data_IF_578544029105
#
_entry.id   IF_578544029105
#
_cell.length_a   1.000
_cell.length_b   1.000
_cell.length_c   1.000
_cell.angle_alpha   90.00
_cell.angle_beta   90.00
_cell.angle_gamma   90.00
#
_symmetry.space_group_name_H-M   'P 1'
#
loop_
_entity.id
_entity.type
_entity.pdbx_description
1 polymer ?
#
# COMPACT_ATOMS: atom_id res chain seq x y z
N UNK A 1 -19.44 5.38 -1.95
CA UNK A 1 -19.41 4.22 -2.83
C UNK A 1 -19.00 3.58 -2.79
N UNK A 2 -19.84 2.23 -3.51
CA UNK A 2 -18.87 0.43 -3.64
C UNK A 2 -18.86 0.60 -5.02
N UNK A 3 -18.05 0.26 -5.22
CA UNK A 3 -17.67 0.24 -6.99
C UNK A 3 -16.76 -1.03 -7.56
N UNK A 4 -17.82 -1.80 -7.76
CA UNK A 4 -17.20 -3.66 -8.11
C UNK A 4 -16.13 -3.14 -9.50
N UNK A 5 -14.81 -4.22 -9.25
CA UNK A 5 -14.58 -3.77 -10.27
C UNK A 5 -13.75 -5.81 -10.30
N UNK A 6 -13.61 -6.12 -11.99
CA UNK A 6 -13.32 -7.25 -11.75
C UNK A 6 -11.69 -7.80 -11.59
N UNK A 7 -11.61 -8.29 -10.26
CA UNK A 7 -10.08 -8.91 -10.22
C UNK A 7 -9.04 -9.14 -10.86
N UNK A 8 -9.62 -9.72 -11.70
CA UNK A 8 -8.63 -10.20 -13.43
C UNK A 8 -7.75 -9.27 -14.13
N UNK A 9 -9.22 -8.50 -14.46
CA UNK A 9 -9.37 -7.56 -15.39
C UNK A 9 -10.31 -6.19 -15.39
N UNK A 10 -9.43 -5.40 -14.64
CA UNK A 10 -9.93 -4.34 -14.02
C UNK A 10 -10.09 -3.16 -14.96
N UNK A 11 -11.55 -2.95 -14.91
CA UNK A 11 -11.85 -1.47 -16.29
C UNK A 11 -10.95 -0.53 -15.77
N UNK A 12 -10.80 0.24 -17.79
CA UNK A 12 -10.02 0.99 -17.27
C UNK A 12 -10.62 2.48 -16.79
N UNK A 13 -12.24 2.46 -17.60
CA UNK A 13 -13.01 3.48 -16.99
C UNK A 13 -12.72 3.71 -15.98
N UNK A 14 -13.05 2.23 -14.86
CA UNK A 14 -13.22 2.41 -13.29
C UNK A 14 -11.88 2.76 -13.12
N UNK A 15 -11.09 2.14 -13.18
CA UNK A 15 -9.58 3.07 -12.73
C UNK A 15 -9.44 4.30 -12.53
N UNK A 16 -9.71 4.89 -13.93
CA UNK A 16 -9.70 6.08 -14.04
C UNK A 16 -10.65 6.91 -13.26
N UNK A 17 -11.59 6.72 -12.82
CA UNK A 17 -12.25 7.35 -12.35
C UNK A 17 -12.20 6.80 -10.06
N UNK A 18 -11.55 5.57 -9.83
CA UNK A 18 -10.55 6.05 -8.74
C UNK A 18 -9.45 6.59 -8.57
N UNK A 19 -8.77 6.88 -10.14
CA UNK A 19 -7.51 7.82 -9.75
C UNK A 19 -7.81 9.47 -9.42
N UNK A 20 -9.20 9.88 -10.54
CA UNK A 20 -9.37 10.88 -10.22
C UNK A 20 -10.01 11.81 -9.24
N UNK A 21 -10.39 10.56 -8.55
CA UNK A 21 -10.93 10.91 -6.77
C UNK A 21 -9.66 10.53 -5.92
N UNK A 22 -8.53 10.06 -6.12
CA UNK A 22 -6.62 10.46 -5.54
C UNK A 22 -6.29 11.69 -5.61
N UNK A 23 -6.66 11.69 -6.87
CA UNK A 23 -5.83 13.14 -7.39
C UNK A 23 -6.62 14.53 -7.06
N UNK A 24 -7.83 14.27 -6.52
CA UNK A 24 -8.78 15.28 -5.66
C UNK A 24 -8.31 15.71 -4.43
N UNK A 25 -7.72 14.62 -3.83
CA UNK A 25 -7.61 14.36 -2.42
C UNK A 25 -8.69 13.63 -1.54
N UNK A 26 -9.08 12.45 -2.40
CA UNK A 26 -10.20 12.12 -1.85
C UNK A 26 -9.23 10.43 -1.30
N UNK A 27 -10.41 9.64 -0.29
CA UNK A 27 -9.96 8.75 0.32
C UNK A 27 -10.48 6.98 -0.33
N UNK A 28 -9.69 6.19 -0.43
CA UNK A 28 -10.15 5.40 -0.93
C UNK A 28 -10.01 3.77 -0.16
N UNK A 29 -10.63 3.26 -0.03
CA UNK A 29 -10.31 1.62 0.30
C UNK A 29 -10.44 0.57 -1.06
N UNK A 30 -9.33 -0.38 -1.07
CA UNK A 30 -9.16 -1.31 -2.11
C UNK A 30 -8.51 -2.40 -1.99
N UNK A 31 -8.23 -3.63 -2.51
CA UNK A 31 -8.20 -5.00 -2.31
C UNK A 31 -6.31 -4.88 -2.70
N UNK A 32 -5.81 -5.74 -1.84
CA UNK A 32 -4.30 -6.02 -2.24
C UNK A 32 -4.22 -7.91 -1.89
N UNK A 33 -3.57 -8.46 -2.13
CA UNK A 33 -2.96 -9.89 -1.85
C UNK A 33 -3.02 -10.64 -0.17
N UNK A 34 -3.15 -9.63 0.61
CA UNK A 34 -3.70 -9.86 1.70
C UNK A 34 -4.87 -8.83 3.17
N UNK A 35 -5.08 -7.92 3.16
CA UNK A 35 -5.87 -7.43 3.44
C UNK A 35 -6.41 -5.98 2.57
N UNK A 36 -7.68 -5.77 3.09
CA UNK A 36 -8.44 -4.25 2.46
C UNK A 36 -7.12 -3.31 2.61
N UNK A 37 -6.88 -2.14 2.03
CA UNK A 37 -5.99 -1.19 2.56
C UNK A 37 -6.86 0.16 1.96
N UNK A 38 -6.92 1.09 3.44
CA UNK A 38 -7.19 2.39 3.07
C UNK A 38 -5.97 3.18 2.52
N UNK A 39 -6.73 3.89 1.71
CA UNK A 39 -5.15 4.94 0.91
C UNK A 39 -5.70 6.22 0.12
N UNK A 40 -4.79 7.06 -0.12
CA UNK A 40 -4.83 8.29 -0.60
C UNK A 40 -3.33 8.16 -0.84
N UNK A 41 -3.67 9.40 -2.27
CA UNK A 41 -1.97 10.03 -2.58
C UNK A 41 -0.87 10.48 -1.35
N UNK A 42 -0.11 10.03 -2.06
CA UNK A 42 1.17 10.10 -0.96
C UNK A 42 1.58 11.20 -0.81
N UNK A 43 1.63 11.96 -1.84
CA UNK A 43 1.60 13.54 -1.83
C UNK A 43 0.61 14.59 -0.85
N UNK A 44 -0.68 14.38 -0.89
CA UNK A 44 -1.44 15.34 -0.25
C UNK A 44 -1.62 14.85 1.13
N UNK A 45 -0.85 15.87 2.05
CA UNK A 45 -0.66 16.11 3.78
C UNK A 45 -2.04 15.94 3.81
N UNK A 46 -2.82 16.40 3.69
CA UNK A 46 -4.27 16.60 4.22
C UNK A 46 -4.96 15.13 4.44
N UNK A 47 -4.68 14.38 2.97
CA UNK A 47 -5.47 13.47 3.28
C UNK A 47 -4.89 12.19 4.05
N UNK A 48 -3.18 12.27 4.23
CA UNK A 48 -2.59 11.48 5.08
C UNK A 48 -3.15 11.46 6.53
N UNK A 49 -3.28 12.94 7.00
CA UNK A 49 -3.46 13.16 8.31
C UNK A 49 -5.21 12.52 8.40
N UNK A 50 -5.97 12.76 7.48
CA UNK A 50 -7.46 11.69 7.72
C UNK A 50 -7.20 10.63 7.83
N UNK A 51 -6.69 9.78 7.35
CA UNK A 51 -6.56 8.74 7.45
C UNK A 51 -5.48 8.16 8.97
N UNK A 52 -4.43 9.29 9.80
CA UNK A 52 -4.05 9.28 11.18
C UNK A 52 -5.28 9.29 11.71
N UNK A 53 -6.17 10.23 11.49
CA UNK A 53 -7.68 10.45 12.85
C UNK A 53 -8.47 8.85 12.38
N UNK A 54 -8.18 8.85 11.51
CA UNK A 54 -9.43 7.26 11.01
C UNK A 54 -8.94 6.26 11.83
N UNK A 55 -8.05 6.09 11.59
CA UNK A 55 -7.14 4.80 12.33
C UNK A 55 -6.58 5.16 13.60
N UNK A 56 -6.68 6.31 14.48
CA UNK A 56 -6.37 6.65 16.00
C UNK A 56 -5.00 6.63 16.20
N UNK A 57 -4.10 6.49 15.19
CA UNK A 57 -2.56 6.43 14.70
C UNK A 57 -1.74 7.40 15.02
N UNK A 58 -1.05 7.69 15.72
CA UNK A 58 0.04 8.50 16.27
C UNK A 58 0.63 8.64 14.94
N UNK A 59 1.20 9.90 14.98
CA UNK A 59 1.76 10.36 13.19
C UNK A 59 2.93 10.02 13.30
N UNK A 60 3.98 9.43 14.93
CA UNK A 60 5.30 8.55 15.16
C UNK A 60 4.87 7.26 14.26
N UNK A 61 4.07 6.68 14.17
CA UNK A 61 4.23 5.48 13.33
C UNK A 61 3.84 5.72 12.29
N UNK A 62 4.33 5.67 11.17
CA UNK A 62 3.90 6.12 9.69
C UNK A 62 3.07 4.50 8.93
N UNK A 63 2.62 4.81 8.55
CA UNK A 63 2.25 3.93 7.36
C UNK A 63 3.00 3.26 6.25
N UNK A 64 2.92 2.30 6.05
CA UNK A 64 3.51 2.15 4.39
C UNK A 64 2.83 2.48 3.14
N UNK A 65 3.48 2.73 1.98
CA UNK A 65 2.57 2.80 0.76
C UNK A 65 3.23 1.76 -0.38
N UNK A 66 2.62 1.76 -1.49
CA UNK A 66 2.26 0.71 -2.48
C UNK A 66 3.33 1.89 -3.64
N UNK A 67 3.61 1.15 -4.55
CA UNK A 67 4.19 1.09 -5.73
C UNK A 67 3.95 0.35 -6.42
N UNK A 68 4.20 0.43 -7.82
CA UNK A 68 3.68 0.15 -8.93
C UNK A 68 4.15 -1.37 -9.56
N UNK A 69 5.58 -1.26 -8.91
CA UNK A 69 6.38 -1.96 -9.87
C UNK A 69 7.80 -2.04 -8.83
N UNK A 70 9.01 -2.75 -8.85
CA UNK A 70 10.06 -2.99 -8.34
C UNK A 70 10.75 -1.47 -8.70
N UNK A 71 11.04 -0.68 -9.99
CA UNK A 71 11.67 -0.09 -10.43
C UNK A 71 11.41 1.37 -9.63
N UNK A 72 9.87 1.62 -9.24
CA UNK A 72 9.49 2.78 -8.87
C UNK A 72 10.02 2.93 -7.40
N UNK A 73 10.28 2.04 -6.58
CA UNK A 73 10.40 1.60 -5.40
C UNK A 73 12.02 2.28 -5.15
N UNK A 74 13.01 2.34 -6.10
CA UNK A 74 14.30 3.45 -6.26
C UNK A 74 13.77 4.97 -6.43
N UNK A 75 12.67 4.76 -6.89
CA UNK A 75 12.76 6.37 -6.62
C UNK A 75 12.53 7.00 -4.69
N UNK A 76 11.85 6.22 -4.50
CA UNK A 76 11.27 6.25 -3.02
C UNK A 76 12.13 5.97 -2.19
N UNK A 77 13.25 4.84 -2.01
CA UNK A 77 13.98 4.07 -1.14
C UNK A 77 15.07 3.72 -1.54
N UNK A 78 16.32 3.75 -1.22
CA UNK A 78 17.54 3.45 -1.14
C UNK A 78 17.73 2.13 -1.12
N UNK A 79 18.31 1.37 -2.19
CA UNK A 79 18.07 -0.08 -2.31
C UNK A 79 19.57 -0.20 -3.12
N UNK A 80 19.78 -1.56 -2.31
CA UNK A 80 21.45 -1.89 -2.08
C UNK A 80 20.86 -2.88 -3.70
N UNK A 81 22.38 -3.28 -4.57
CA UNK A 81 22.16 -4.61 -5.05
C UNK A 81 21.75 -5.99 -4.48
N UNK A 82 21.80 -6.83 -2.95
CA UNK A 82 21.37 -7.48 -2.63
C UNK A 82 19.75 -7.02 -1.90
N UNK A 83 19.30 -5.65 -1.64
CA UNK A 83 18.13 -5.68 -1.33
C UNK A 83 17.07 -5.54 -2.78
N UNK A 84 17.75 -5.34 -3.83
CA UNK A 84 17.18 -5.72 -5.07
C UNK A 84 17.52 -7.24 -5.42
N UNK A 85 17.88 -8.15 -5.07
CA UNK A 85 18.01 -9.61 -5.13
C UNK A 85 16.44 -10.22 -4.39
N UNK A 86 16.85 -9.42 -3.31
CA UNK A 86 15.64 -10.09 -2.40
C UNK A 86 14.14 -9.85 -2.56
N UNK A 87 13.88 -8.36 -3.11
CA UNK A 87 12.65 -7.69 -3.55
C UNK A 87 12.50 -8.42 -5.12
N UNK A 88 13.28 -8.56 -5.80
CA UNK A 88 13.07 -9.45 -6.99
C UNK A 88 12.52 -10.66 -7.32
N UNK A 89 12.22 -11.36 -5.81
CA UNK A 89 12.57 -13.01 -5.99
C UNK A 89 10.84 -12.88 -5.25
N UNK A 90 10.42 -11.52 -4.15
CA UNK A 90 9.23 -11.35 -3.70
C UNK A 90 8.30 -10.78 -4.20
N UNK A 91 8.57 -9.59 -5.08
CA UNK A 91 7.32 -9.01 -5.41
C UNK A 91 7.31 -8.85 -7.21
N UNK A 92 6.34 -9.27 -7.67
CA UNK A 92 4.78 -8.80 -6.40
C UNK A 92 4.35 -9.57 -5.42
N UNK A 93 4.15 -9.69 -4.17
CA UNK A 93 3.76 -10.09 -3.69
C UNK A 93 3.45 -9.84 -2.18
N UNK A 94 3.30 -10.68 -0.83
CA UNK A 94 2.64 -10.52 0.41
C UNK A 94 3.84 -10.20 1.48
N UNK A 95 4.68 -8.90 0.68
CA UNK A 95 5.46 -8.19 1.66
C UNK A 95 5.51 -6.68 1.93
N UNK A 96 5.56 -6.35 2.78
CA UNK A 96 6.45 -4.98 3.27
C UNK A 96 7.85 -4.73 3.53
N UNK A 97 8.76 -4.06 2.37
CA UNK A 97 9.99 -4.15 2.90
C UNK A 97 10.45 -2.84 3.42
N UNK A 98 10.92 -2.54 4.70
CA UNK A 98 11.50 -1.58 5.07
C UNK A 98 12.90 -1.04 4.85
N UNK A 99 12.81 0.16 4.45
CA UNK A 99 14.38 0.56 3.22
C UNK A 99 14.37 2.40 3.79
N UNK A 100 15.60 2.66 3.58
CA UNK A 100 15.81 3.84 4.10
C UNK A 100 14.66 4.97 2.76
N UNK A 101 14.20 5.59 3.34
CA UNK A 101 13.65 6.54 2.52
C UNK A 101 14.22 7.75 1.78
N UNK A 102 14.52 8.07 0.66
CA UNK A 102 14.38 9.23 -0.33
C UNK A 102 13.97 10.44 0.08
N UNK A 103 14.23 11.52 -0.16
CA UNK A 103 14.04 12.60 -0.47
C UNK A 103 12.45 12.89 -0.75
N UNK A 104 12.17 12.38 -2.29
CA UNK A 104 10.74 12.33 -2.20
C UNK A 104 10.04 11.98 -1.19
N UNK A 105 10.37 11.12 -0.31
CA UNK A 105 9.02 10.62 0.88
C UNK A 105 8.71 11.52 1.44
N UNK A 106 7.47 11.87 1.48
CA UNK A 106 7.00 13.10 2.61
C UNK A 106 7.66 12.67 3.81
N UNK A 107 8.13 13.89 4.60
CA UNK A 107 8.52 13.63 6.35
C UNK A 107 7.64 12.99 6.93
N UNK A 108 6.30 12.88 6.79
CA UNK A 108 5.27 12.44 7.48
C UNK A 108 5.31 11.10 7.72
N UNK A 109 5.78 10.56 6.33
CA UNK A 109 5.65 8.82 5.90
C UNK A 109 7.00 8.50 6.28
N UNK A 110 8.20 9.33 6.93
CA UNK A 110 9.30 8.46 7.51
C UNK A 110 9.36 8.04 9.13
N UNK A 111 9.47 6.96 9.20
CA UNK A 111 9.75 6.59 10.84
C UNK A 111 11.13 7.38 11.53
N UNK A 112 12.13 6.78 12.43
CA UNK A 112 13.09 7.06 12.90
C UNK A 112 14.01 6.71 11.64
N UNK A 113 15.42 6.95 12.21
CA UNK A 113 16.41 6.70 10.94
C UNK A 113 15.77 7.17 9.51
N UNK A 114 14.52 7.82 9.13
CA UNK A 114 14.33 8.02 7.78
C UNK A 114 13.97 6.87 7.26
N UNK A 115 13.82 5.54 7.92
CA UNK A 115 12.73 4.86 7.23
C UNK A 115 11.46 4.58 6.70
N UNK A 116 10.81 3.76 5.62
CA UNK A 116 9.79 3.76 5.37
C UNK A 116 9.62 2.38 4.68
N UNK A 117 7.99 2.14 4.73
CA UNK A 117 7.85 0.48 4.51
C UNK A 117 6.77 0.88 2.99
N UNK A 118 7.30 -0.34 1.99
CA UNK A 118 7.10 -0.22 0.79
C UNK A 118 6.23 -1.55 0.46
N UNK A 119 5.48 -1.56 -0.53
CA UNK A 119 4.81 -3.36 -0.96
C UNK A 119 4.81 -2.64 -2.66
N UNK A 120 4.67 -4.22 -3.17
CA UNK A 120 3.85 -3.88 -4.62
C UNK A 120 2.89 -5.27 -3.83
N UNK A 121 1.54 -5.07 -3.83
CA UNK A 121 0.70 -6.22 -3.75
C UNK A 121 0.65 -6.92 -5.03
N UNK A 122 0.33 -8.48 -4.89
CA UNK A 122 0.43 -9.44 -6.27
C UNK A 122 -1.51 -8.86 -6.17
N UNK A 123 -2.07 -7.98 -6.64
CA UNK A 123 -3.06 -7.68 -6.84
C UNK A 123 -3.59 -6.61 -8.17
N UNK A 124 -3.97 -7.23 -9.00
CA UNK A 124 -4.29 -6.45 -10.18
C UNK A 124 -4.52 -5.04 -10.58
N UNK A 125 -5.92 -4.98 -9.05
CA UNK A 125 -6.77 -3.81 -9.24
C UNK A 125 -5.86 -3.01 -8.59
N UNK A 126 -5.37 -3.04 -7.11
CA UNK A 126 -4.17 -2.12 -6.56
C UNK A 126 -3.36 -1.92 -7.72
N UNK A 127 -2.73 -2.92 -8.48
CA UNK A 127 -1.87 -1.91 -9.52
C UNK A 127 -2.04 -1.34 -10.18
N UNK A 128 -3.04 -1.55 -11.07
CA UNK A 128 -4.10 -0.90 -12.45
C UNK A 128 -4.00 0.38 -11.68
N UNK A 129 -4.63 0.89 -9.99
CA UNK A 129 -4.55 2.01 -9.42
C UNK A 129 -3.09 2.91 -9.33
N UNK A 130 -1.99 2.54 -9.18
CA UNK A 130 -1.33 2.78 -8.62
C UNK A 130 -0.34 3.37 -9.80
N UNK A 131 -0.44 2.38 -11.11
CA UNK A 131 0.56 2.34 -12.32
C UNK A 131 -0.58 3.69 -13.12
N UNK A 132 -2.04 3.82 -13.00
CA UNK A 132 -2.84 5.17 -13.62
C UNK A 132 -2.74 6.29 -12.78
N UNK A 133 -2.18 6.30 -11.92
CA UNK A 133 -2.63 7.47 -10.92
C UNK A 133 -0.26 7.94 -10.88
N UNK A 134 -0.31 7.00 -11.22
CA UNK A 134 1.61 7.63 -12.02
C UNK A 134 2.52 7.76 -10.40
N UNK A 135 2.01 7.58 -9.48
CA UNK A 135 2.24 7.54 -8.35
C UNK A 135 2.01 6.81 -6.82
N UNK A 136 2.73 6.75 -6.32
CA UNK A 136 2.47 5.44 -4.73
C UNK A 136 0.90 6.00 -4.28
N UNK A 137 0.34 5.23 -3.17
CA UNK A 137 -0.83 5.30 -2.36
C UNK A 137 -0.70 4.94 -1.13
N UNK A 138 -0.56 5.77 0.04
CA UNK A 138 -0.69 5.54 1.22
C UNK A 138 -1.30 3.48 1.28
N UNK A 139 -0.75 3.02 2.23
CA UNK A 139 -1.31 1.66 2.88
C UNK A 139 -1.81 1.58 3.96
N UNK A 140 -2.67 1.44 4.64
CA UNK A 140 -2.80 0.29 5.89
C UNK A 140 -3.75 -0.23 5.96
N UNK A 141 -4.05 -1.33 6.69
CA UNK A 141 -5.48 -2.43 6.86
C UNK A 141 -6.34 -1.77 7.23
N UNK A 142 -7.61 -2.80 6.68
CA UNK A 142 -8.71 -2.31 7.35
C UNK A 142 -9.00 -4.30 7.48
N UNK A 143 -9.36 -4.37 8.99
CA UNK A 143 -9.79 -5.30 9.52
C UNK A 143 -11.56 -6.29 9.22
N UNK A 144 -11.02 -5.84 7.71
CA UNK A 144 -12.95 -6.14 7.41
C UNK A 144 -12.29 -7.86 5.93
N UNK A 145 -12.73 -7.87 5.36
CA UNK A 145 -12.56 -8.81 4.30
C UNK A 145 -13.74 -9.02 3.22
N UNK A 146 -14.71 -8.52 3.46
CA UNK A 146 -15.90 -8.38 2.90
C UNK A 146 -16.28 -6.92 2.35
N UNK A 147 -16.53 -6.82 0.69
CA UNK A 147 -16.35 -5.26 0.61
C UNK A 147 -17.76 -4.70 1.15
N UNK A 148 -18.64 -5.59 1.19
CA UNK A 148 -20.56 -4.77 1.68
C UNK A 148 -20.39 -4.24 2.98
N UNK A 149 -19.51 -4.98 3.72
CA UNK A 149 -19.26 -4.83 5.08
C UNK A 149 -18.26 -3.53 5.45
N UNK A 150 -17.34 -3.86 4.62
CA UNK A 150 -16.41 -2.53 4.51
C UNK A 150 -16.64 -1.14 3.66
N UNK A 151 -17.63 -1.27 3.08
CA UNK A 151 -19.06 -0.33 2.77
C UNK A 151 -19.67 0.07 3.85
N UNK A 152 -20.34 -0.17 4.38
CA UNK A 152 -21.33 0.04 5.66
C UNK A 152 -20.49 0.56 6.76
N UNK A 153 -19.48 -0.06 6.79
CA UNK A 153 -18.22 0.68 8.36
C UNK A 153 -17.54 1.98 7.58
N UNK A 154 -17.44 2.25 6.71
CA UNK A 154 -16.62 3.25 5.87
C UNK A 154 -16.83 4.29 5.19
N UNK A 155 -18.57 3.74 4.59
CA UNK A 155 -19.01 4.79 3.66
C UNK A 155 -18.98 6.30 4.36
N UNK A 156 -18.43 6.68 4.83
CA UNK A 156 -19.12 8.45 5.68
C UNK A 156 -17.67 9.01 5.30
N UNK A 157 -16.92 8.23 5.71
CA UNK A 157 -15.31 8.46 5.38
C UNK A 157 -14.24 8.51 4.45
N UNK A 158 -15.05 7.46 3.49
CA UNK A 158 -13.66 7.20 2.28
C UNK A 158 -14.79 7.64 0.94
N UNK A 159 -14.55 8.34 0.24
CA UNK A 159 -15.34 8.30 -1.02
C UNK A 159 -15.87 6.91 -2.18
N UNK A 160 -14.60 6.06 -1.91
CA UNK A 160 -14.86 4.96 -2.98
C UNK A 160 -14.55 3.57 -1.82
N UNK A 161 -15.01 2.42 -2.11
CA UNK A 161 -14.67 1.45 -1.37
C UNK A 161 -14.85 0.88 -2.89
N UNK A 162 -13.74 -0.36 -2.75
CA UNK A 162 -13.62 -0.88 -4.30
C UNK A 162 -13.71 -2.54 -4.27
N UNK A 163 -15.00 -2.88 -4.37
CA UNK A 163 -15.15 -4.51 -4.31
C UNK A 163 -14.47 -5.17 -5.11
N UNK A 164 -13.41 -5.82 -4.91
CA UNK A 164 -12.52 -6.60 -5.64
C UNK A 164 -12.57 -8.08 -5.76
N UNK A 165 -13.66 -8.50 -4.09
CA UNK A 165 -14.12 -9.68 -3.86
C UNK A 165 -13.37 -9.99 -2.77
N UNK A 166 -13.26 -11.15 -2.16
CA UNK A 166 -13.15 -11.47 -0.61
C UNK A 166 -11.38 -11.26 -0.94
N UNK A 167 -10.60 -10.88 0.01
CA UNK A 167 -9.01 -11.11 0.31
C UNK A 167 -8.55 -12.07 1.40
N UNK A 168 -7.79 -12.50 1.02
CA UNK A 168 -7.15 -13.09 2.23
C UNK A 168 -6.90 -11.78 3.79
N UNK A 169 -7.25 -13.04 4.78
CA UNK A 169 -6.93 -12.14 5.75
C UNK A 169 -5.61 -12.27 6.73
N UNK A 170 -4.83 -12.57 6.05
CA UNK A 170 -3.62 -12.47 7.11
C UNK A 170 -2.84 -11.32 6.74
N UNK A 171 -1.83 -11.40 7.25
CA UNK A 171 -1.00 -10.16 7.01
C UNK A 171 0.46 -10.17 6.50
N UNK A 172 1.02 -9.17 5.68
CA UNK A 172 2.05 -9.05 5.33
C UNK A 172 3.14 -9.43 6.10
N UNK A 173 4.41 -10.53 5.24
CA UNK A 173 5.60 -10.42 5.87
C UNK A 173 6.28 -9.32 5.76
N UNK A 174 6.89 -8.88 6.92
CA UNK A 174 7.38 -7.11 7.19
C UNK A 174 9.02 -7.89 7.41
N UNK A 175 9.93 -7.13 6.38
CA UNK A 175 11.35 -7.77 6.35
C UNK A 175 12.01 -6.17 6.15
N UNK A 176 13.25 -6.09 6.98
CA UNK A 176 14.25 -4.74 7.13
C UNK A 176 15.10 -5.18 5.93
N UNK A 177 15.45 -4.32 5.36
CA UNK A 177 16.67 -4.56 4.38
C UNK A 177 17.85 -3.23 4.59
N UNK A 178 17.70 -2.91 5.61
CA UNK A 178 18.28 -1.46 6.17
C UNK A 178 19.75 -2.32 6.82
N UNK A 179 20.73 -1.42 6.30
CA UNK A 179 22.48 -1.71 6.56
C UNK A 179 22.91 -3.01 5.62
N UNK A 180 21.80 -3.47 4.67
CA UNK A 180 22.26 -4.80 3.86
C UNK A 180 22.24 -5.82 4.29
N UNK A 181 21.39 -6.16 5.87
CA UNK A 181 21.17 -6.83 6.87
C UNK A 181 19.60 -7.35 6.99
N UNK A 182 19.30 -8.25 6.10
CA UNK A 182 17.34 -8.53 5.96
C UNK A 182 17.57 -9.01 7.14
N UNK A 183 16.56 -9.09 8.04
CA UNK A 183 15.58 -8.85 9.22
C UNK A 183 14.70 -9.06 9.27
N UNK A 184 13.82 -9.99 9.68
CA UNK A 184 12.05 -10.41 9.37
C UNK A 184 12.23 -9.69 10.98
N UNK A 185 10.87 -8.44 10.71
CA UNK A 185 10.63 -7.71 11.84
C UNK A 185 8.98 -8.37 12.02
N UNK A 186 8.00 -8.67 11.16
CA UNK A 186 7.28 -10.03 11.42
C UNK A 186 7.00 -10.70 10.12
N UNK A 187 6.38 -12.04 10.91
CA UNK A 187 5.80 -12.88 9.92
C UNK A 187 4.71 -12.98 9.31
N UNK A 188 4.60 -13.18 8.07
CA UNK A 188 3.24 -12.80 7.99
C UNK A 188 2.84 -14.01 6.59
N UNK A 189 2.02 -13.54 5.88
CA UNK A 189 1.44 -14.68 4.44
C UNK A 189 2.99 -14.73 3.77
N UNK A 190 3.68 -13.73 3.19
CA UNK A 190 5.13 -14.33 2.93
C UNK A 190 6.08 -14.87 3.18
N UNK A 191 6.29 -15.89 2.12
CA UNK A 191 7.68 -16.97 2.83
C UNK A 191 8.56 -16.61 3.04
N UNK A 192 9.36 -16.84 4.25
CA UNK A 192 11.27 -16.68 4.35
C UNK A 192 12.20 -17.16 4.12
N UNK A 193 11.85 -17.98 3.03
CA UNK A 193 13.19 -18.71 2.27
C UNK A 193 13.94 -18.14 1.88
N UNK A 194 14.06 -16.79 1.89
CA UNK A 194 15.34 -15.89 0.87
C UNK A 194 16.55 -15.49 1.94
N UNK A 195 16.10 -15.54 2.95
CA UNK A 195 16.79 -14.84 3.81
C UNK A 195 17.76 -16.09 4.87
#
# INVERSE_FOLDING_TARGET
MLLSLNPDNPQKRLISKVVQVLDQGGLIIYPTDTFYGIGCDLFNKKSIKQIYQLKRRPLTKPFSFVCANLNDISLYAQVSNNAYRIMKRSLPGPYTFVLEGTRLVPKLMLAKRRTVGIRVPDNKICLAIVKSLGRPIISTSVNLDEPSLIHDAYSSFVEIVIDGGVVSHEPSTVVSLIDDNPEVIREGKGEINFI
#
